data_IF_279658397216
#
_entry.id   IF_279658397216
#
_cell.length_a   1.000
_cell.length_b   1.000
_cell.length_c   1.000
_cell.angle_alpha   90.00
_cell.angle_beta   90.00
_cell.angle_gamma   90.00
#
_symmetry.space_group_name_H-M   'P 1'
#
loop_
_entity.id
_entity.type
_entity.pdbx_description
1 polymer ?
#
# COMPACT_ATOMS: atom_id res chain seq x y z
N UNK A 1 -20.71 6.80 -16.25
CA UNK A 1 -20.48 7.67 -17.43
C UNK A 1 -19.60 8.52 -17.14
N UNK A 2 -19.72 9.19 -15.94
CA UNK A 2 -19.18 10.25 -15.27
C UNK A 2 -17.47 9.78 -15.00
N UNK A 3 -16.94 8.38 -14.57
CA UNK A 3 -15.41 7.75 -14.32
C UNK A 3 -14.67 7.60 -15.53
N UNK A 4 -15.32 7.62 -16.93
CA UNK A 4 -14.38 8.21 -18.14
C UNK A 4 -14.29 9.70 -18.36
N UNK A 5 -14.89 10.51 -18.15
CA UNK A 5 -14.61 11.77 -18.50
C UNK A 5 -13.17 12.23 -17.82
N UNK A 6 -13.11 12.10 -16.09
CA UNK A 6 -11.75 12.54 -15.79
C UNK A 6 -10.59 11.62 -16.28
N UNK A 7 -10.56 10.12 -16.22
CA UNK A 7 -9.59 9.92 -17.20
C UNK A 7 -9.25 10.36 -18.49
N UNK A 8 -10.14 10.75 -19.30
CA UNK A 8 -9.90 11.41 -20.41
C UNK A 8 -9.31 13.03 -20.36
N UNK A 9 -9.75 13.38 -19.26
CA UNK A 9 -9.10 15.06 -18.93
C UNK A 9 -7.95 14.81 -18.38
N UNK A 10 -7.88 14.00 -17.55
CA UNK A 10 -6.12 13.76 -17.19
C UNK A 10 -5.47 13.26 -18.15
N UNK A 11 -6.04 12.31 -18.99
CA UNK A 11 -5.34 11.55 -20.47
C UNK A 11 -4.81 13.43 -21.03
N UNK A 12 -5.49 14.30 -21.29
CA UNK A 12 -5.60 15.43 -21.94
C UNK A 12 -5.10 16.36 -21.57
N UNK A 13 -4.78 16.45 -20.38
CA UNK A 13 -3.86 17.29 -19.62
C UNK A 13 -2.35 16.51 -19.25
N UNK A 14 -2.03 15.18 -19.63
CA UNK A 14 -1.16 14.72 -19.66
C UNK A 14 -0.31 14.32 -20.84
N UNK A 15 -0.78 15.30 -21.81
CA UNK A 15 -0.21 15.52 -22.98
C UNK A 15 0.19 13.98 -23.78
N UNK A 16 -0.24 13.13 -24.05
CA UNK A 16 -0.14 11.35 -24.80
C UNK A 16 -0.73 12.18 -26.23
N UNK A 17 0.35 12.36 -27.21
CA UNK A 17 0.38 12.77 -28.55
C UNK A 17 0.59 11.17 -29.09
N UNK A 18 -0.28 11.13 -30.05
CA UNK A 18 -0.76 9.17 -31.05
C UNK A 18 0.28 9.00 -31.34
N UNK A 19 1.39 7.86 -30.45
CA UNK A 19 2.65 7.33 -31.03
C UNK A 19 2.78 5.89 -29.82
N UNK A 20 2.71 5.45 -30.63
CA UNK A 20 2.41 3.47 -29.91
C UNK A 20 1.91 3.48 -28.89
N UNK A 21 0.63 2.87 -28.97
CA UNK A 21 -0.71 2.75 -27.81
C UNK A 21 -0.21 2.43 -26.41
N UNK A 22 1.25 1.55 -26.52
CA UNK A 22 1.62 0.51 -25.69
C UNK A 22 2.48 1.84 -24.61
N UNK A 23 3.22 2.40 -25.62
CA UNK A 23 4.29 3.95 -24.75
C UNK A 23 3.34 4.96 -24.18
N UNK A 24 2.28 5.02 -25.03
CA UNK A 24 1.18 6.21 -24.53
C UNK A 24 0.67 5.65 -23.41
N UNK A 25 -0.20 4.63 -23.40
CA UNK A 25 -0.22 3.78 -22.25
C UNK A 25 0.86 4.09 -20.71
N UNK A 26 1.94 3.62 -21.00
CA UNK A 26 2.70 3.71 -20.26
C UNK A 26 3.13 5.03 -19.42
N UNK A 27 3.31 5.94 -20.28
CA UNK A 27 3.78 7.40 -20.36
C UNK A 27 2.56 7.91 -19.27
N UNK A 28 1.46 7.53 -19.58
CA UNK A 28 0.35 8.35 -19.40
C UNK A 28 0.03 7.50 -17.39
N UNK A 29 0.19 6.27 -17.78
CA UNK A 29 0.41 5.42 -15.91
C UNK A 29 1.63 5.91 -14.94
N UNK A 30 3.17 6.76 -15.42
CA UNK A 30 3.86 6.75 -15.31
C UNK A 30 3.68 8.72 -14.64
N UNK A 31 2.70 9.67 -15.73
CA UNK A 31 2.31 10.63 -15.07
C UNK A 31 1.23 10.94 -14.22
N UNK A 32 0.51 10.01 -14.14
CA UNK A 32 -0.66 9.57 -13.35
C UNK A 32 -0.46 9.23 -12.09
N UNK A 33 1.31 8.83 -12.05
CA UNK A 33 1.48 8.43 -10.55
C UNK A 33 2.34 9.66 -10.01
N UNK A 34 2.48 10.84 -10.91
CA UNK A 34 3.23 12.28 -10.27
C UNK A 34 2.22 13.02 -10.32
N UNK A 35 0.59 12.70 -10.60
CA UNK A 35 0.27 13.27 -10.37
C UNK A 35 -0.49 13.27 -9.15
N UNK A 36 -1.04 11.48 -9.03
CA UNK A 36 -1.63 11.16 -7.47
C UNK A 36 -0.13 11.53 -6.04
N UNK A 37 1.09 11.68 -6.23
CA UNK A 37 2.03 12.21 -5.58
C UNK A 37 1.70 13.83 -5.41
N UNK A 38 1.41 14.38 -5.73
CA UNK A 38 0.74 15.90 -5.73
C UNK A 38 -0.22 16.28 -5.29
N UNK A 39 -1.58 15.04 -5.38
CA UNK A 39 -2.39 15.32 -4.72
C UNK A 39 -2.41 14.67 -3.14
N UNK A 40 -1.46 14.81 -2.12
CA UNK A 40 -1.29 14.47 -0.71
C UNK A 40 -2.74 13.53 -0.35
N UNK A 41 -2.39 13.07 -1.34
CA UNK A 41 -3.35 11.38 -1.08
C UNK A 41 -2.93 10.71 0.89
N UNK A 42 -3.81 10.93 1.27
CA UNK A 42 -3.39 10.24 2.88
C UNK A 42 -4.69 8.76 2.90
N UNK A 43 -3.32 7.93 2.94
CA UNK A 43 -4.15 6.08 3.19
C UNK A 43 -5.25 6.19 4.50
N UNK A 44 -6.24 5.23 3.92
CA UNK A 44 -7.47 4.93 4.73
C UNK A 44 -7.45 3.65 5.09
N UNK A 45 -7.43 3.55 6.63
CA UNK A 45 -7.42 2.28 6.87
C UNK A 45 -8.32 1.73 7.86
N UNK A 46 -8.89 0.69 7.62
CA UNK A 46 -9.79 -0.33 7.86
C UNK A 46 -9.33 -0.85 9.44
N UNK A 47 -9.86 -0.65 10.70
CA UNK A 47 -9.62 -1.35 11.82
C UNK A 47 -10.78 -2.49 12.24
N UNK A 48 -10.89 -3.30 10.93
CA UNK A 48 -12.42 -4.10 10.67
C UNK A 48 -12.04 -4.94 12.19
N UNK A 49 -12.86 -5.60 12.43
CA UNK A 49 -13.02 -6.77 13.69
C UNK A 49 -13.14 -8.30 12.73
N UNK A 50 -12.51 -8.22 11.22
CA UNK A 50 -13.03 -9.28 10.55
C UNK A 50 -11.85 -10.40 10.78
N UNK A 51 -12.44 -11.26 11.31
CA UNK A 51 -11.42 -12.73 11.50
C UNK A 51 -11.89 -13.36 10.24
N UNK A 52 -12.41 -13.37 9.59
CA UNK A 52 -12.96 -14.31 8.57
C UNK A 52 -11.61 -14.69 7.61
N UNK A 53 -10.49 -13.43 6.94
CA UNK A 53 -9.63 -13.30 6.07
C UNK A 53 -8.85 -14.33 6.70
N UNK A 54 -8.14 -14.32 7.87
CA UNK A 54 -7.33 -14.43 8.69
C UNK A 54 -7.51 -15.45 9.44
N UNK A 55 -8.45 -16.64 9.27
CA UNK A 55 -8.75 -17.50 10.24
C UNK A 55 -8.20 -18.58 10.86
N UNK A 56 -6.60 -18.84 10.65
CA UNK A 56 -5.54 -19.14 10.87
C UNK A 56 -4.73 -18.88 12.18
N UNK A 57 -5.08 -17.56 12.23
CA UNK A 57 -4.90 -17.08 13.43
C UNK A 57 -5.53 -16.67 14.51
N UNK A 58 -5.59 -16.95 15.93
CA UNK A 58 -6.33 -16.80 17.06
C UNK A 58 -6.43 -15.76 17.73
N UNK A 59 -5.61 -15.07 17.55
CA UNK A 59 -5.40 -13.21 17.99
C UNK A 59 -4.89 -12.41 16.86
N UNK A 60 -5.34 -11.34 17.07
CA UNK A 60 -4.11 -10.43 15.94
C UNK A 60 -3.73 -9.64 16.51
N UNK A 61 -2.74 -8.58 16.19
CA UNK A 61 -2.56 -7.05 16.76
C UNK A 61 -2.51 -6.00 15.80
N UNK A 62 -2.51 -5.01 16.14
CA UNK A 62 -2.42 -4.15 15.21
C UNK A 62 -1.49 -2.72 15.64
N UNK A 63 -0.24 -3.34 14.78
CA UNK A 63 0.95 -2.27 15.08
C UNK A 63 1.18 -0.97 14.55
N UNK A 64 1.40 0.00 14.42
CA UNK A 64 2.45 1.30 13.77
C UNK A 64 3.40 0.98 13.81
N UNK A 65 3.57 0.74 11.97
CA UNK A 65 5.34 0.47 11.45
C UNK A 65 5.89 1.08 10.76
N UNK A 66 7.43 1.64 10.75
CA UNK A 66 8.07 2.11 9.97
C UNK A 66 7.92 1.43 8.29
N UNK A 67 7.68 2.35 7.57
CA UNK A 67 7.38 2.42 5.95
C UNK A 67 9.02 1.78 5.54
N UNK A 68 10.15 2.51 6.14
CA UNK A 68 11.03 1.94 5.59
C UNK A 68 11.81 0.88 6.00
N UNK A 69 11.68 0.60 7.45
CA UNK A 69 11.52 -0.89 7.87
C UNK A 69 11.30 -1.97 7.51
N UNK A 70 10.08 -1.85 6.93
CA UNK A 70 9.12 -2.74 6.33
C UNK A 70 10.04 -3.17 5.55
N UNK A 71 9.88 -2.59 4.33
CA UNK A 71 11.04 -2.22 2.91
C UNK A 71 12.34 -3.17 3.53
N UNK A 72 13.37 -2.32 4.18
CA UNK A 72 14.73 -3.42 4.76
C UNK A 72 14.17 -4.55 5.39
N UNK A 73 13.64 -4.93 5.92
CA UNK A 73 13.87 -5.78 7.55
C UNK A 73 13.00 -7.07 6.61
N UNK A 74 12.07 -6.67 5.68
CA UNK A 74 11.60 -8.21 5.17
C UNK A 74 11.66 -8.68 3.50
N UNK A 75 11.08 -9.80 3.90
CA UNK A 75 11.09 -10.78 2.42
C UNK A 75 10.48 -9.52 1.35
N UNK A 76 10.01 -8.14 1.34
CA UNK A 76 10.02 -7.10 0.34
C UNK A 76 11.13 -7.12 -1.08
N UNK A 77 10.27 -7.81 -2.12
CA UNK A 77 10.63 -7.83 -3.40
C UNK A 77 10.62 -6.58 -4.05
N UNK A 78 11.25 -5.60 -3.41
CA UNK A 78 11.63 -4.20 -3.95
C UNK A 78 11.67 -4.11 -5.48
N UNK A 79 12.05 -4.73 -6.27
CA UNK A 79 12.21 -4.76 -7.77
C UNK A 79 10.96 -5.00 -8.31
N UNK A 80 9.98 -5.39 -7.61
CA UNK A 80 8.82 -6.13 -8.72
C UNK A 80 7.67 -4.67 -8.53
N UNK A 81 7.68 -3.46 -7.68
CA UNK A 81 6.84 -3.18 -7.21
C UNK A 81 6.47 -1.27 -7.10
N UNK A 82 7.92 -0.54 -7.08
CA UNK A 82 8.36 0.33 -7.31
C UNK A 82 9.78 0.52 -8.40
N UNK A 83 10.31 0.30 -9.06
CA UNK A 83 11.08 0.63 -10.41
C UNK A 83 11.39 2.43 -9.96
N UNK A 84 12.58 3.07 -10.37
CA UNK A 84 12.99 4.08 -10.35
C UNK A 84 11.94 4.88 -11.82
N UNK A 85 11.02 3.87 -11.93
CA UNK A 85 9.84 4.42 -13.57
C UNK A 85 8.73 3.66 -12.33
N UNK A 86 7.93 4.82 -12.10
CA UNK A 86 6.65 4.62 -11.22
C UNK A 86 5.38 3.74 -12.02
N UNK A 87 5.76 2.71 -12.31
CA UNK A 87 4.34 2.10 -12.96
C UNK A 87 3.97 1.29 -11.79
N UNK A 88 2.95 2.24 -11.56
CA UNK A 88 1.53 1.66 -10.79
C UNK A 88 0.40 0.52 -11.54
N UNK A 89 0.57 -0.27 -11.20
CA UNK A 89 0.30 -1.60 -11.82
C UNK A 89 -1.36 -1.56 -11.42
N UNK A 90 -2.55 -1.93 -11.68
CA UNK A 90 -3.92 -1.83 -11.56
C UNK A 90 -4.45 -1.97 -10.52
N UNK A 91 -4.21 -2.94 -9.57
CA UNK A 91 -4.27 -3.27 -7.82
C UNK A 91 -3.91 -1.99 -7.27
N UNK A 92 -2.67 -1.25 -7.83
CA UNK A 92 -2.36 0.25 -6.88
C UNK A 92 -3.57 1.54 -7.23
N UNK A 93 -3.69 1.33 -8.67
CA UNK A 93 -4.62 2.34 -8.89
C UNK A 93 -6.11 2.41 -8.32
N UNK A 94 -6.54 1.28 -7.92
CA UNK A 94 -7.94 0.56 -7.44
C UNK A 94 -7.92 1.18 -5.81
N UNK A 95 -6.62 0.76 -5.23
CA UNK A 95 -6.16 1.53 -3.79
C UNK A 95 -6.04 2.98 -4.06
N UNK A 96 -5.65 3.76 -4.77
CA UNK A 96 -5.07 4.97 -4.98
C UNK A 96 -6.58 5.25 -4.98
N UNK A 97 -7.81 4.60 -5.76
CA UNK A 97 -9.16 5.42 -5.59
C UNK A 97 -9.77 4.82 -4.30
N UNK A 98 -9.77 4.01 -4.07
CA UNK A 98 -10.61 3.57 -2.81
C UNK A 98 -9.77 4.97 -1.88
N UNK A 99 -8.64 5.44 -1.83
CA UNK A 99 -8.08 6.28 -0.50
C UNK A 99 -8.79 7.69 -1.27
N UNK A 100 -8.87 7.98 -1.94
CA UNK A 100 -9.29 9.17 -2.44
C UNK A 100 -10.78 9.47 -2.73
N UNK A 101 -11.67 8.37 -2.80
CA UNK A 101 -12.87 8.27 -2.19
C UNK A 101 -13.35 7.96 -0.64
N UNK A 102 -12.04 8.29 -0.23
CA UNK A 102 -11.96 7.85 1.72
C UNK A 102 -12.55 6.78 2.25
N UNK A 103 -12.43 5.63 1.34
CA UNK A 103 -12.58 4.26 1.53
C UNK A 103 -11.67 3.31 2.40
N UNK A 104 -12.14 2.94 3.43
CA UNK A 104 -11.45 2.58 4.27
C UNK A 104 -11.21 1.02 4.06
N UNK A 105 -9.41 0.53 4.00
CA UNK A 105 -8.85 -0.84 3.16
C UNK A 105 -8.20 -1.66 4.88
N UNK A 106 -8.32 -2.64 4.47
CA UNK A 106 -7.60 -3.53 5.75
C UNK A 106 -6.00 -3.29 5.39
N UNK A 107 -5.07 -3.24 6.91
CA UNK A 107 -3.71 -3.51 6.63
C UNK A 107 -3.57 -3.92 6.17
N UNK A 108 -2.32 -4.25 5.73
CA UNK A 108 -1.20 -5.19 5.53
C UNK A 108 -1.22 -6.19 6.48
N UNK A 109 -0.92 -7.85 6.01
CA UNK A 109 -0.59 -8.70 7.11
C UNK A 109 0.51 -8.87 7.21
N UNK A 110 1.59 -8.85 8.29
CA UNK A 110 2.56 -9.59 8.53
C UNK A 110 2.74 -10.51 10.08
N UNK A 111 4.04 -11.23 10.15
CA UNK A 111 4.41 -11.98 10.95
C UNK A 111 5.76 -11.82 11.55
N UNK A 112 6.47 -12.77 12.07
CA UNK A 112 7.78 -12.70 12.88
C UNK A 112 8.42 -14.09 12.99
N UNK A 113 9.23 -14.19 12.55
CA UNK A 113 9.62 -15.84 12.56
C UNK A 113 11.37 -15.65 12.41
N UNK A 114 11.60 -15.74 11.22
CA UNK A 114 13.16 -15.09 11.23
C UNK A 114 13.41 -13.57 10.72
N UNK A 115 12.83 -12.33 10.68
CA UNK A 115 12.10 -11.71 9.79
C UNK A 115 11.41 -11.31 10.13
N UNK A 116 11.31 -10.15 9.36
CA UNK A 116 9.62 -9.67 8.81
C UNK A 116 9.13 -9.98 7.70
N UNK A 117 8.11 -11.26 7.63
CA UNK A 117 7.61 -11.66 6.83
C UNK A 117 6.11 -10.96 6.49
N UNK A 118 6.01 -10.59 5.15
CA UNK A 118 4.57 -10.11 4.35
C UNK A 118 3.90 -10.90 4.09
N UNK A 119 2.75 -11.24 4.65
CA UNK A 119 2.04 -12.96 4.20
C UNK A 119 1.07 -11.75 2.72
N UNK A 120 0.65 -10.78 3.42
CA UNK A 120 -0.32 -10.19 2.54
C UNK A 120 -0.30 -8.67 2.41
N UNK A 121 -0.65 -8.03 0.94
CA UNK A 121 -0.72 -6.29 1.34
C UNK A 121 0.78 -5.76 0.99
N UNK A 122 1.61 -6.28 0.23
CA UNK A 122 2.78 -5.75 -0.77
C UNK A 122 2.90 -4.42 -1.38
N UNK A 123 1.57 -4.62 -2.30
CA UNK A 123 1.26 -3.52 -2.86
C UNK A 123 0.54 -2.28 -2.21
N UNK A 124 0.42 -2.54 -0.99
CA UNK A 124 -0.32 -1.32 -0.23
C UNK A 124 0.82 -0.68 0.65
N UNK A 125 1.84 -1.64 1.06
CA UNK A 125 3.49 -0.56 1.55
C UNK A 125 3.58 -0.33 0.51
N UNK A 126 4.12 -0.93 -0.54
CA UNK A 126 4.69 -0.19 -1.93
C UNK A 126 3.87 1.41 -2.09
N UNK A 127 2.77 1.23 -2.06
CA UNK A 127 2.10 2.49 -2.58
C UNK A 127 2.22 3.57 -1.05
N UNK A 128 2.50 2.73 -0.03
CA UNK A 128 2.68 3.90 1.19
C UNK A 128 4.29 4.46 0.82
N UNK A 129 4.86 3.48 0.58
CA UNK A 129 6.38 4.11 0.42
C UNK A 129 6.65 5.31 -0.90
N UNK A 130 5.69 5.28 -1.96
CA UNK A 130 5.54 5.63 -3.43
C UNK A 130 4.83 7.44 -2.62
N UNK A 131 3.95 6.97 -1.97
CA UNK A 131 3.26 8.42 -1.12
C UNK A 131 4.03 8.88 -0.22
N UNK A 132 5.24 8.82 0.46
CA UNK A 132 6.06 8.96 1.41
C UNK A 132 5.74 8.81 2.88
N UNK A 133 4.56 7.96 3.03
CA UNK A 133 4.01 7.99 4.27
C UNK A 133 5.19 6.94 5.14
N UNK A 134 5.27 7.69 6.45
CA UNK A 134 6.30 7.33 7.16
C UNK A 134 6.14 6.31 7.91
N UNK A 135 4.85 6.11 8.46
CA UNK A 135 4.16 4.97 8.76
C UNK A 135 3.29 4.70 8.73
N UNK A 136 2.84 2.79 8.71
CA UNK A 136 1.32 2.04 8.42
C UNK A 136 1.13 1.23 9.47
N UNK A 137 -0.37 1.14 9.91
CA UNK A 137 -0.60 0.23 10.89
C UNK A 137 -0.40 -1.32 9.98
N UNK A 138 -0.41 -2.12 10.30
CA UNK A 138 0.11 -3.68 9.90
C UNK A 138 -0.94 -4.57 11.42
N UNK A 139 -1.18 -5.34 10.56
CA UNK A 139 -2.09 -6.56 11.64
C UNK A 139 -0.94 -7.64 11.75
N UNK A 140 -0.80 -8.58 12.59
CA UNK A 140 0.44 -9.61 12.83
C UNK A 140 -0.50 -10.39 13.87
N UNK A 141 0.32 -11.54 13.93
CA UNK A 141 -0.29 -12.54 14.89
C UNK A 141 -0.01 -11.86 16.36
N UNK A 142 -0.47 -11.98 17.65
CA UNK A 142 -0.08 -11.75 18.52
C UNK A 142 0.73 -12.14 19.46
N UNK A 143 1.45 -13.52 19.19
CA UNK A 143 2.82 -13.90 19.34
C UNK A 143 3.81 -13.10 18.75
N UNK A 144 3.85 -12.33 17.46
CA UNK A 144 4.97 -12.17 17.02
C UNK A 144 4.75 -10.86 17.11
N UNK A 145 3.68 -9.93 18.08
CA UNK A 145 3.63 -8.46 17.93
C UNK A 145 4.90 -7.78 18.90
N UNK A 146 5.50 -8.90 20.14
CA UNK A 146 6.47 -8.54 20.73
C UNK A 146 7.28 -7.95 20.71
N UNK A 147 8.04 -9.46 19.49
CA UNK A 147 9.31 -9.18 19.03
C UNK A 147 9.08 -7.89 17.94
N UNK A 148 8.31 -7.41 17.26
CA UNK A 148 8.62 -6.74 15.76
C UNK A 148 8.16 -4.98 16.73
N UNK A 149 7.65 -5.09 18.20
CA UNK A 149 8.04 -3.76 19.08
C UNK A 149 9.23 -3.63 19.43
N UNK A 150 9.93 -4.84 20.25
CA UNK A 150 11.12 -4.95 20.90
C UNK A 150 12.39 -4.74 19.68
N UNK A 151 12.22 -5.57 18.82
CA UNK A 151 13.50 -5.73 17.46
C UNK A 151 13.96 -4.15 16.23
N UNK A 152 12.01 -3.46 16.10
CA UNK A 152 12.19 -3.00 15.15
C UNK A 152 11.50 -1.47 15.55
N UNK A 153 11.43 -1.45 16.64
CA UNK A 153 10.91 -0.19 17.69
C UNK A 153 9.30 0.09 17.01
N UNK A 154 8.61 -0.87 16.59
CA UNK A 154 6.81 -0.88 16.04
C UNK A 154 6.31 -0.47 17.46
N UNK A 155 5.07 0.85 16.98
CA UNK A 155 4.09 0.50 18.48
C UNK A 155 3.09 -0.04 17.97
N UNK A 156 2.47 -0.37 19.35
CA UNK A 156 0.74 -0.95 19.76
C UNK A 156 -0.02 -0.10 19.56
N UNK A 157 -1.05 -0.45 18.26
CA UNK A 157 -2.10 0.69 18.51
C UNK A 157 -3.60 -0.15 19.27
N UNK A 158 -3.69 -1.80 19.06
CA UNK A 158 -4.89 -2.43 19.48
C UNK A 158 -4.45 -3.65 19.62
N UNK A 159 -4.96 -4.11 20.26
CA UNK A 159 -5.31 -6.05 20.10
C UNK A 159 -6.52 -5.92 19.92
N UNK A 160 -6.50 -7.07 18.43
CA UNK A 160 -8.07 -8.29 18.39
C UNK A 160 -7.80 -9.36 18.78
N UNK A 161 -8.90 -9.14 20.15
CA UNK A 161 -9.45 -10.26 20.85
C UNK A 161 -10.51 -11.36 20.00
#
# INVERSE_FOLDING_TARGET
MEKNRELDKIKKEIGIATGDIFSAKRKARNRVGIYLKTQRIEPVWAFSDFKESFSQFDKLSILEANVSTLIEKSDFATSRIVRKTAELKDAHIDILNKWIDKVPIDPPLCNYEDGIGILEGNHRIALCKFLEVPKVPILVPKEAAGSLIREYGFSLIREIV
#
